data_IF_923435321507
#
_entry.id   IF_923435321507
#
_cell.length_a   1.000
_cell.length_b   1.000
_cell.length_c   1.000
_cell.angle_alpha   90.00
_cell.angle_beta   90.00
_cell.angle_gamma   90.00
#
_symmetry.space_group_name_H-M   'P 1'
#
loop_
_entity.id
_entity.type
_entity.pdbx_description
1 polymer ?
#
# COMPACT_ATOMS: atom_id res chain seq x y z
N UNK A 1 -59.79 23.24 -10.42
CA UNK A 1 -59.03 22.40 -10.87
C UNK A 1 -58.41 22.53 -12.10
N UNK A 2 -56.88 22.82 -12.44
CA UNK A 2 -55.79 21.90 -11.89
C UNK A 2 -54.56 22.93 -11.61
N UNK A 3 -54.19 22.68 -10.51
CA UNK A 3 -52.88 22.50 -10.15
C UNK A 3 -51.83 22.34 -10.32
N UNK A 4 -50.65 23.45 -10.19
CA UNK A 4 -49.19 23.71 -10.88
C UNK A 4 -48.29 22.38 -9.75
N UNK A 5 -47.82 21.48 -9.96
CA UNK A 5 -47.15 20.48 -9.47
C UNK A 5 -45.77 21.33 -8.77
N UNK A 6 -46.25 21.84 -7.54
CA UNK A 6 -44.83 22.22 -6.44
C UNK A 6 -44.24 20.50 -6.69
N UNK A 7 -43.16 20.70 -7.32
CA UNK A 7 -41.83 19.38 -7.11
C UNK A 7 -40.96 19.69 -6.22
N UNK A 8 -41.11 19.59 -5.20
CA UNK A 8 -40.25 19.76 -3.70
C UNK A 8 -38.90 19.07 -4.35
N UNK A 9 -37.99 19.68 -4.18
CA UNK A 9 -36.13 18.91 -4.11
C UNK A 9 -35.85 18.31 -2.76
N UNK A 10 -36.21 17.39 -2.83
CA UNK A 10 -35.87 16.38 -1.84
C UNK A 10 -34.14 16.76 -1.89
N UNK A 11 -33.46 17.54 -1.31
CA UNK A 11 -32.41 17.27 -0.74
C UNK A 11 -32.10 15.81 0.08
N UNK A 12 -31.76 14.98 -0.10
CA UNK A 12 -30.55 13.65 0.33
C UNK A 12 -29.24 14.54 0.96
N UNK A 13 -29.71 14.34 2.45
CA UNK A 13 -28.77 15.43 3.32
C UNK A 13 -27.78 13.75 3.24
N UNK A 14 -26.47 13.66 2.61
CA UNK A 14 -25.83 12.41 2.90
C UNK A 14 -25.06 12.82 4.04
N UNK A 15 -25.14 12.16 5.25
CA UNK A 15 -24.30 12.51 6.60
C UNK A 15 -22.81 12.67 6.23
N UNK A 16 -22.19 14.20 6.25
CA UNK A 16 -20.81 14.65 5.86
C UNK A 16 -19.80 13.13 6.88
N UNK A 17 -19.98 12.34 5.22
CA UNK A 17 -18.65 11.46 4.97
C UNK A 17 -17.09 11.88 5.31
N UNK A 18 -16.20 11.20 5.82
CA UNK A 18 -15.04 11.85 6.31
C UNK A 18 -14.11 11.85 4.28
N UNK A 19 -14.67 13.23 4.08
CA UNK A 19 -13.73 13.49 2.60
C UNK A 19 -11.99 13.06 2.67
N UNK A 20 -11.54 12.30 2.05
CA UNK A 20 -10.34 12.33 2.02
C UNK A 20 -9.77 13.15 1.04
N UNK A 21 -9.47 14.05 0.99
CA UNK A 21 -8.56 15.33 -0.23
C UNK A 21 -7.96 14.35 -0.36
N UNK A 22 -7.95 13.70 -2.04
CA UNK A 22 -7.18 13.45 -2.73
C UNK A 22 -5.89 14.42 -3.31
N UNK A 23 -5.26 14.93 -2.62
CA UNK A 23 -4.17 15.57 -3.49
C UNK A 23 -3.54 15.04 -4.70
N UNK A 24 -3.81 15.42 -6.14
CA UNK A 24 -3.34 14.63 -7.48
C UNK A 24 -1.83 15.05 -7.49
N UNK A 25 -0.90 14.20 -7.61
CA UNK A 25 0.42 14.27 -8.78
C UNK A 25 1.09 15.17 -8.63
N UNK A 26 2.09 14.86 -7.22
CA UNK A 26 3.65 15.84 -7.91
C UNK A 26 4.13 14.72 -8.93
N UNK A 27 4.75 14.80 -9.93
CA UNK A 27 4.94 14.09 -10.85
C UNK A 27 6.13 13.27 -10.43
N UNK A 28 6.11 11.65 -10.06
CA UNK A 28 6.96 11.19 -9.57
C UNK A 28 7.94 10.98 -10.62
N UNK A 29 9.26 11.09 -10.79
CA UNK A 29 10.88 11.33 -11.39
C UNK A 29 10.66 9.46 -11.39
N UNK A 30 10.28 8.44 -12.61
CA UNK A 30 10.86 7.27 -12.42
C UNK A 30 12.11 6.50 -12.23
N UNK A 31 12.59 6.53 -11.77
CA UNK A 31 13.79 5.69 -11.78
C UNK A 31 14.20 4.99 -13.16
N UNK A 32 15.09 5.72 -13.74
CA UNK A 32 15.75 4.85 -14.81
C UNK A 32 16.32 3.91 -14.33
N UNK A 33 17.12 3.53 -13.76
CA UNK A 33 18.11 2.90 -13.62
C UNK A 33 17.30 1.16 -13.50
N UNK A 34 16.31 0.82 -13.74
CA UNK A 34 15.99 -1.08 -13.86
C UNK A 34 15.34 -0.99 -14.90
N UNK A 35 15.09 0.38 -15.74
CA UNK A 35 13.55 0.86 -16.86
C UNK A 35 14.26 -0.50 -18.30
N UNK A 36 15.35 -0.47 -18.56
CA UNK A 36 16.19 -0.87 -19.52
C UNK A 36 16.18 -2.63 -19.20
N UNK A 37 16.18 -3.08 -18.20
CA UNK A 37 16.51 -4.47 -17.42
C UNK A 37 14.80 -4.70 -17.73
N UNK A 38 14.20 -4.19 -16.76
CA UNK A 38 12.18 -4.65 -17.02
C UNK A 38 11.99 -4.56 -17.89
N UNK A 39 12.53 -3.73 -19.43
CA UNK A 39 12.36 -3.64 -20.32
C UNK A 39 12.60 -5.34 -21.22
N UNK A 40 13.96 -5.42 -21.21
CA UNK A 40 14.61 -7.07 -21.33
C UNK A 40 13.28 -7.99 -21.02
N UNK A 41 12.89 -8.10 -19.66
CA UNK A 41 12.53 -9.11 -19.24
C UNK A 41 11.22 -9.28 -20.00
N UNK A 42 10.32 -7.55 -20.40
CA UNK A 42 9.24 -7.88 -20.75
C UNK A 42 9.29 -8.32 -22.08
N UNK A 43 10.35 -8.08 -22.81
CA UNK A 43 10.60 -8.72 -24.43
C UNK A 43 10.98 -10.14 -24.06
N UNK A 44 11.68 -10.82 -23.30
CA UNK A 44 11.74 -12.57 -23.36
C UNK A 44 10.18 -12.85 -22.90
N UNK A 45 9.69 -12.38 -22.10
CA UNK A 45 7.92 -12.92 -21.88
C UNK A 45 7.37 -12.41 -22.70
N UNK A 46 7.24 -11.56 -23.80
CA UNK A 46 6.74 -10.76 -25.40
C UNK A 46 6.85 -12.59 -25.94
N UNK A 47 7.87 -12.60 -26.21
CA UNK A 47 8.12 -13.61 -27.11
C UNK A 47 8.04 -15.01 -27.32
N UNK A 48 7.81 -15.61 -25.82
CA UNK A 48 7.09 -16.72 -25.46
C UNK A 48 5.64 -16.90 -25.24
N UNK A 49 5.05 -15.57 -24.74
CA UNK A 49 3.56 -15.26 -25.18
C UNK A 49 2.77 -15.35 -26.50
N UNK A 50 3.81 -14.75 -27.45
CA UNK A 50 3.16 -14.24 -28.95
C UNK A 50 3.18 -15.45 -29.79
N UNK A 51 4.54 -16.23 -29.51
CA UNK A 51 4.88 -17.78 -29.92
C UNK A 51 4.21 -18.71 -29.50
N UNK A 52 3.40 -19.43 -29.76
CA UNK A 52 2.90 -20.82 -29.67
C UNK A 52 3.80 -21.70 -29.53
N UNK A 53 4.86 -22.24 -30.86
CA UNK A 53 6.03 -22.82 -30.84
C UNK A 53 6.89 -23.23 -29.84
N UNK A 54 7.30 -21.41 -29.72
CA UNK A 54 8.29 -20.92 -28.92
C UNK A 54 7.68 -20.99 -27.25
N UNK A 55 6.89 -21.05 -26.93
CA UNK A 55 6.17 -21.45 -25.74
C UNK A 55 6.69 -22.38 -25.41
N UNK A 56 5.73 -23.42 -26.54
CA UNK A 56 5.90 -25.07 -26.07
C UNK A 56 7.66 -25.74 -25.93
N UNK A 57 8.38 -24.81 -26.71
CA UNK A 57 9.94 -25.26 -26.42
C UNK A 57 10.40 -24.60 -24.98
N UNK A 58 9.80 -24.19 -24.94
CA UNK A 58 10.00 -23.56 -23.54
C UNK A 58 9.18 -24.29 -22.20
N UNK A 59 7.52 -24.57 -22.41
CA UNK A 59 6.73 -25.71 -21.58
C UNK A 59 7.34 -26.99 -21.47
N UNK A 60 8.31 -27.59 -22.09
CA UNK A 60 9.16 -29.03 -22.49
C UNK A 60 10.10 -28.30 -21.69
N UNK A 61 10.73 -27.62 -21.09
CA UNK A 61 11.77 -27.22 -20.05
C UNK A 61 10.95 -27.70 -19.46
N UNK A 62 10.11 -26.87 -18.73
CA UNK A 62 9.13 -26.32 -17.36
C UNK A 62 8.64 -27.90 -17.01
N UNK A 63 7.90 -28.78 -17.79
CA UNK A 63 7.54 -29.72 -17.39
C UNK A 63 8.71 -30.87 -17.10
N UNK A 64 10.00 -30.91 -17.62
CA UNK A 64 10.88 -31.64 -17.34
C UNK A 64 11.79 -31.19 -15.85
N UNK A 65 11.44 -29.93 -15.47
CA UNK A 65 12.02 -29.22 -14.00
C UNK A 65 10.74 -29.31 -13.07
N UNK A 66 9.88 -28.94 -13.54
CA UNK A 66 8.69 -28.72 -11.91
C UNK A 66 7.71 -29.43 -12.14
N UNK A 67 7.77 -30.85 -13.28
CA UNK A 67 6.30 -31.74 -13.37
C UNK A 67 4.93 -31.16 -14.04
N UNK A 68 4.97 -29.97 -14.19
CA UNK A 68 3.43 -29.17 -14.70
C UNK A 68 4.01 -27.78 -15.63
N UNK A 69 3.08 -27.53 -16.22
CA UNK A 69 3.19 -25.65 -17.59
C UNK A 69 3.10 -24.92 -16.34
N UNK A 70 3.87 -24.24 -16.28
CA UNK A 70 3.86 -22.84 -15.77
C UNK A 70 4.40 -21.79 -16.36
N UNK A 71 3.39 -20.60 -16.89
CA UNK A 71 3.05 -19.77 -17.93
C UNK A 71 3.81 -18.29 -17.26
N UNK A 72 4.43 -17.93 -18.12
CA UNK A 72 5.04 -16.50 -17.89
C UNK A 72 4.25 -15.43 -17.97
N UNK A 73 4.32 -14.40 -17.16
CA UNK A 73 2.91 -13.63 -16.78
C UNK A 73 3.72 -12.25 -17.59
N UNK A 74 3.26 -11.54 -18.52
CA UNK A 74 3.41 -9.91 -18.22
C UNK A 74 2.65 -9.02 -17.63
N UNK A 75 3.32 -8.16 -17.56
CA UNK A 75 3.40 -7.07 -16.00
C UNK A 75 2.18 -6.53 -17.27
N UNK A 76 1.56 -5.58 -16.26
CA UNK A 76 0.19 -4.49 -16.55
C UNK A 76 0.43 -3.43 -15.85
N UNK A 77 -0.37 -2.36 -16.25
CA UNK A 77 0.11 -1.29 -16.26
C UNK A 77 -0.78 -0.72 -15.10
N UNK A 78 -2.07 -1.07 -15.13
CA UNK A 78 -3.01 -0.59 -14.24
C UNK A 78 -3.67 -1.88 -12.80
N UNK A 79 -2.61 -2.89 -12.42
CA UNK A 79 -2.33 -3.34 -11.45
C UNK A 79 -1.02 -3.29 -10.89
N UNK A 80 -0.95 -2.82 -9.48
CA UNK A 80 0.43 -2.51 -9.04
C UNK A 80 1.27 -3.32 -8.57
N UNK A 81 0.99 -4.54 -8.62
CA UNK A 81 1.39 -5.85 -7.72
C UNK A 81 1.97 -7.22 -9.50
N UNK A 82 1.55 -6.08 -10.99
CA UNK A 82 1.50 -7.11 -12.05
C UNK A 82 3.47 -7.56 -12.12
N UNK A 83 3.92 -6.22 -12.08
CA UNK A 83 5.29 -6.40 -12.32
C UNK A 83 6.44 -6.73 -10.87
N UNK A 84 5.91 -7.17 -10.13
CA UNK A 84 6.22 -7.90 -8.84
C UNK A 84 5.96 -9.67 -9.37
N UNK A 85 4.97 -9.88 -10.01
CA UNK A 85 4.70 -11.25 -10.72
C UNK A 85 4.98 -11.80 -11.92
N UNK A 86 5.87 -10.62 -12.50
CA UNK A 86 6.59 -10.94 -13.95
C UNK A 86 7.38 -11.43 -13.41
N UNK A 87 8.41 -10.64 -12.86
CA UNK A 87 9.42 -10.56 -12.23
C UNK A 87 9.37 -11.66 -11.30
N UNK A 88 8.69 -12.30 -10.76
CA UNK A 88 8.77 -13.63 -9.47
C UNK A 88 8.61 -14.93 -11.01
N UNK A 89 7.97 -14.86 -11.61
CA UNK A 89 7.19 -16.05 -12.81
C UNK A 89 8.57 -16.04 -13.52
N UNK A 90 9.60 -15.08 -13.37
CA UNK A 90 10.51 -15.06 -14.71
C UNK A 90 12.20 -15.73 -13.96
N UNK A 91 12.18 -14.91 -12.90
CA UNK A 91 13.36 -15.38 -11.69
C UNK A 91 13.46 -17.50 -11.61
N UNK A 92 12.05 -17.39 -11.36
CA UNK A 92 11.69 -19.10 -11.02
C UNK A 92 11.55 -19.74 -12.28
N UNK A 93 11.86 -19.31 -14.03
CA UNK A 93 12.07 -19.99 -14.91
C UNK A 93 13.18 -19.72 -15.84
N UNK A 94 14.12 -18.77 -15.03
CA UNK A 94 15.50 -18.63 -15.53
C UNK A 94 16.25 -19.71 -16.28
N UNK A 95 16.34 -21.25 -15.94
CA UNK A 95 17.13 -22.38 -16.23
C UNK A 95 16.63 -22.42 -17.49
N UNK A 96 15.08 -22.56 -17.50
CA UNK A 96 14.17 -23.29 -18.60
C UNK A 96 14.25 -22.10 -19.63
N UNK A 97 14.62 -20.97 -19.14
CA UNK A 97 14.51 -19.54 -20.37
C UNK A 97 15.61 -20.17 -21.28
N UNK A 98 16.52 -19.93 -20.05
CA UNK A 98 18.35 -19.99 -20.60
C UNK A 98 18.67 -21.19 -21.57
N UNK A 99 17.98 -22.05 -21.16
CA UNK A 99 18.20 -23.49 -22.33
C UNK A 99 16.73 -23.45 -23.48
N UNK A 100 15.50 -22.78 -23.53
CA UNK A 100 14.61 -22.49 -24.57
C UNK A 100 15.96 -21.70 -24.99
N UNK A 101 16.60 -20.23 -24.84
CA UNK A 101 16.71 -19.58 -26.12
C UNK A 101 17.80 -20.53 -26.75
N UNK A 102 18.86 -20.58 -26.26
CA UNK A 102 19.67 -21.70 -26.57
C UNK A 102 18.90 -22.38 -27.68
N UNK A 103 18.00 -23.27 -27.71
CA UNK A 103 18.03 -24.25 -29.05
C UNK A 103 17.03 -23.21 -29.58
N UNK A 104 16.32 -22.39 -29.09
CA UNK A 104 15.60 -21.43 -30.49
C UNK A 104 16.84 -20.24 -31.31
N UNK A 105 18.28 -20.51 -30.98
CA UNK A 105 19.44 -20.06 -31.72
C UNK A 105 19.48 -18.56 -31.39
N UNK A 106 18.66 -18.37 -30.04
CA UNK A 106 18.13 -16.46 -29.83
C UNK A 106 19.27 -16.48 -28.16
N UNK A 107 20.16 -17.54 -27.97
CA UNK A 107 21.56 -17.27 -26.34
C UNK A 107 22.43 -16.64 -27.10
N UNK A 108 22.75 -16.36 -28.30
CA UNK A 108 23.79 -15.28 -28.58
C UNK A 108 23.44 -14.10 -28.89
N UNK A 109 22.27 -13.84 -29.26
CA UNK A 109 21.62 -12.31 -29.05
C UNK A 109 21.58 -11.51 -27.62
N UNK A 110 22.36 -10.48 -27.99
CA UNK A 110 22.53 -9.44 -26.52
C UNK A 110 21.02 -8.87 -25.99
N UNK A 111 20.16 -8.98 -26.70
CA UNK A 111 19.25 -8.83 -26.57
C UNK A 111 18.12 -9.62 -25.54
N UNK A 112 18.14 -10.97 -25.73
CA UNK A 112 17.58 -11.99 -24.91
C UNK A 112 18.69 -12.21 -23.88
N UNK A 113 19.67 -12.62 -24.11
CA UNK A 113 20.90 -12.87 -23.14
C UNK A 113 21.09 -11.80 -21.49
N UNK A 114 21.10 -12.92 -20.98
CA UNK A 114 21.13 -12.05 -19.33
C UNK A 114 22.41 -12.76 -18.83
N UNK A 115 23.43 -11.44 -18.02
CA UNK A 115 24.39 -11.82 -17.30
C UNK A 115 24.01 -12.25 -16.20
N UNK A 116 25.13 -12.76 -15.43
CA UNK A 116 24.66 -13.08 -14.21
C UNK A 116 24.14 -11.83 -12.97
N UNK A 117 24.97 -10.43 -13.54
CA UNK A 117 25.03 -9.35 -12.19
C UNK A 117 23.01 -9.44 -12.90
N UNK A 118 23.19 -9.14 -13.67
CA UNK A 118 21.44 -8.69 -14.28
C UNK A 118 20.30 -9.77 -13.76
N UNK A 119 20.84 -10.94 -13.41
CA UNK A 119 19.88 -11.94 -12.78
C UNK A 119 20.05 -11.66 -11.11
N UNK A 120 21.22 -11.42 -10.63
CA UNK A 120 21.15 -10.67 -9.46
C UNK A 120 20.55 -9.37 -9.03
N UNK A 121 20.64 -8.48 -9.83
CA UNK A 121 19.65 -7.18 -9.79
C UNK A 121 18.29 -8.04 -10.00
N UNK A 122 17.87 -8.70 -10.64
CA UNK A 122 16.20 -9.53 -10.59
C UNK A 122 15.71 -9.74 -9.45
N UNK A 123 16.55 -10.45 -8.77
CA UNK A 123 16.57 -11.43 -7.38
C UNK A 123 16.88 -10.65 -6.50
N UNK A 124 17.32 -9.33 -6.37
CA UNK A 124 17.32 -8.42 -5.20
C UNK A 124 16.13 -7.41 -6.01
N UNK A 125 15.35 -7.47 -7.10
CA UNK A 125 14.18 -6.72 -7.01
C UNK A 125 13.31 -7.61 -6.28
N UNK A 126 12.85 -8.56 -6.68
CA UNK A 126 11.93 -10.01 -6.23
C UNK A 126 12.07 -9.48 -4.86
N UNK A 127 13.40 -9.73 -3.81
CA UNK A 127 13.50 -9.71 -2.48
C UNK A 127 13.18 -8.29 -2.08
N UNK A 128 12.98 -7.22 -2.80
CA UNK A 128 12.24 -5.81 -2.55
C UNK A 128 10.92 -5.46 -2.85
N UNK A 129 10.37 -6.27 -3.94
CA UNK A 129 8.84 -6.19 -3.89
C UNK A 129 7.94 -7.16 -2.83
N UNK A 130 8.87 -8.35 -2.41
CA UNK A 130 7.80 -9.26 -1.54
C UNK A 130 7.57 -8.60 -0.15
N UNK A 131 8.14 -7.49 0.90
CA UNK A 131 7.77 -7.05 1.46
C UNK A 131 6.10 -6.15 1.33
N UNK A 132 6.35 -5.37 0.12
CA UNK A 132 5.52 -4.57 -0.28
C UNK A 132 4.61 -5.34 -0.90
N UNK A 133 4.81 -6.40 -0.97
CA UNK A 133 3.33 -7.34 -1.86
C UNK A 133 2.14 -7.80 -0.56
N UNK A 134 3.21 -8.95 0.54
CA UNK A 134 2.67 -8.98 1.01
C UNK A 134 1.75 -7.75 2.36
N UNK A 135 2.17 -6.74 2.71
CA UNK A 135 1.54 -5.61 3.12
C UNK A 135 0.20 -5.45 2.51
N UNK A 136 0.61 -5.26 0.95
CA UNK A 136 -0.64 -4.51 0.63
C UNK A 136 -2.15 -6.02 0.44
N UNK A 137 -1.38 -7.09 0.55
CA UNK A 137 -2.44 -8.03 0.49
C UNK A 137 -2.96 -8.11 1.94
N UNK A 138 -2.27 -7.44 3.10
CA UNK A 138 -3.14 -7.29 4.32
C UNK A 138 -3.86 -6.47 4.42
N UNK A 139 -3.68 -5.10 3.78
CA UNK A 139 -4.22 -3.86 3.43
C UNK A 139 -5.65 -4.20 2.92
N UNK A 140 -5.74 -5.45 2.16
CA UNK A 140 -6.24 -5.40 0.79
C UNK A 140 -7.49 -6.29 1.63
N UNK A 141 -7.65 -6.64 2.71
CA UNK A 141 -8.65 -7.65 3.59
C UNK A 141 -9.10 -6.83 4.02
N UNK A 142 -10.38 -7.78 3.95
CA UNK A 142 -12.23 -7.15 4.52
C UNK A 142 -11.84 -6.85 5.69
N UNK A 143 -11.26 -7.48 6.74
CA UNK A 143 -10.83 -7.41 8.25
C UNK A 143 -9.90 -5.76 8.52
N UNK A 144 -8.96 -5.40 7.91
CA UNK A 144 -8.38 -4.70 7.91
C UNK A 144 -8.68 -3.22 8.43
N UNK A 145 -8.39 -2.87 9.72
CA UNK A 145 -8.71 -1.79 10.40
C UNK A 145 -7.15 -0.97 10.36
N UNK A 146 -7.70 0.40 10.41
CA UNK A 146 -6.93 1.44 10.36
C UNK A 146 -5.19 1.10 11.73
N UNK A 147 -5.95 0.45 12.31
CA UNK A 147 -5.01 -0.05 13.19
C UNK A 147 -3.39 -1.20 12.45
N UNK A 148 -4.35 -2.39 11.81
CA UNK A 148 -3.91 -3.25 11.07
C UNK A 148 -3.03 -1.90 9.71
N UNK A 149 -3.45 -1.46 9.04
CA UNK A 149 -2.79 -0.80 8.60
C UNK A 149 -1.62 0.17 9.14
N UNK A 150 -1.37 0.86 9.86
CA UNK A 150 -0.12 1.30 10.98
C UNK A 150 0.57 0.41 10.91
N UNK A 151 0.54 -0.60 11.91
CA UNK A 151 1.37 -2.05 11.85
C UNK A 151 1.99 -2.88 10.48
N UNK A 152 1.13 -2.83 9.94
CA UNK A 152 1.79 -3.22 8.26
C UNK A 152 2.85 -2.58 7.36
N UNK A 153 2.36 -1.23 7.72
CA UNK A 153 2.79 -0.20 6.98
C UNK A 153 4.56 0.15 7.59
N UNK A 154 4.20 0.15 8.96
CA UNK A 154 5.53 -0.26 9.34
C UNK A 154 6.56 -1.86 9.36
N UNK A 155 5.63 -2.71 9.30
CA UNK A 155 6.65 -4.07 9.07
C UNK A 155 7.26 -3.89 7.51
N UNK A 156 6.06 -3.52 6.67
CA UNK A 156 6.43 -2.98 4.64
C UNK A 156 8.20 -2.19 5.29
N UNK A 157 7.84 -0.85 6.01
CA UNK A 157 9.56 -0.26 5.70
C UNK A 157 10.57 -0.52 6.66
N UNK A 158 10.17 -1.44 8.02
CA UNK A 158 10.94 -2.28 8.60
C UNK A 158 11.74 -3.28 7.71
N UNK A 159 10.86 -3.82 7.05
CA UNK A 159 11.70 -5.44 6.12
C UNK A 159 12.22 -4.67 4.92
N UNK A 160 11.84 -3.25 4.22
CA UNK A 160 12.52 -2.71 3.54
C UNK A 160 14.02 -2.44 3.81
N UNK A 161 13.92 -1.90 5.40
CA UNK A 161 15.02 -1.31 5.57
C UNK A 161 16.57 -2.12 6.42
N UNK A 162 16.00 -3.72 6.53
CA UNK A 162 16.36 -5.05 6.72
C UNK A 162 17.26 -5.27 5.78
N UNK A 163 16.87 -4.87 4.86
CA UNK A 163 17.55 -5.78 3.01
C UNK A 163 18.68 -4.68 2.52
N UNK A 164 19.19 -3.80 3.50
CA UNK A 164 20.41 -3.17 3.34
C UNK A 164 20.91 -2.67 1.98
N UNK A 165 19.89 -2.81 1.16
CA UNK A 165 20.32 -2.33 -0.29
C UNK A 165 19.96 -1.21 -0.91
N UNK A 166 20.98 -0.44 -1.47
CA UNK A 166 20.45 1.08 -2.10
C UNK A 166 19.01 1.41 -2.65
N UNK A 167 18.79 0.72 -3.57
CA UNK A 167 16.96 0.63 -4.00
C UNK A 167 16.01 0.27 -2.20
N UNK A 168 16.34 -0.47 -1.86
CA UNK A 168 15.54 -0.88 -0.58
C UNK A 168 15.57 -0.06 0.14
N UNK A 169 16.59 0.98 0.53
CA UNK A 169 16.71 2.36 1.34
C UNK A 169 15.73 3.56 0.33
N UNK A 170 16.04 3.33 -0.79
CA UNK A 170 15.37 4.51 -1.80
C UNK A 170 14.21 4.40 -1.44
N UNK A 171 13.28 3.22 -1.69
CA UNK A 171 11.97 2.59 -1.45
C UNK A 171 11.22 2.97 -0.06
N UNK A 172 12.07 2.61 0.67
CA UNK A 172 11.42 2.79 2.17
C UNK A 172 11.34 4.93 2.76
N UNK A 173 12.10 5.23 2.34
CA UNK A 173 12.36 6.64 2.01
C UNK A 173 11.33 6.85 1.47
N UNK A 174 11.35 6.94 0.28
CA UNK A 174 10.02 7.59 -0.91
C UNK A 174 8.83 7.51 0.19
N UNK A 175 8.40 5.56 0.46
CA UNK A 175 7.32 4.92 1.15
C UNK A 175 7.00 6.11 2.64
N UNK A 176 7.86 6.58 3.48
CA UNK A 176 8.30 7.11 4.72
C UNK A 176 7.68 8.43 4.23
N UNK A 177 8.03 9.17 3.57
CA UNK A 177 7.42 10.80 2.95
C UNK A 177 5.83 10.46 2.74
N UNK A 178 5.81 9.34 1.34
CA UNK A 178 4.25 9.60 0.97
C UNK A 178 3.09 9.42 1.98
N UNK A 179 3.35 8.42 3.52
CA UNK A 179 2.89 8.44 4.02
C UNK A 179 2.58 9.15 5.43
N UNK A 180 3.77 9.72 5.36
CA UNK A 180 3.73 11.11 6.57
C UNK A 180 2.74 12.25 5.71
N UNK A 181 2.92 12.52 4.16
CA UNK A 181 2.05 12.98 3.43
C UNK A 181 0.45 12.93 3.67
N UNK A 182 0.10 11.74 3.89
CA UNK A 182 -1.09 11.42 3.95
C UNK A 182 -1.91 10.68 5.57
N UNK A 183 -0.76 10.83 6.52
CA UNK A 183 -1.22 10.22 7.73
C UNK A 183 -1.76 11.48 8.40
N UNK A 184 -3.50 10.55 8.73
CA UNK A 184 -4.31 11.29 9.48
C UNK A 184 -4.10 11.10 10.54
N UNK A 185 -4.20 12.62 11.74
CA UNK A 185 -4.36 12.50 13.23
C UNK A 185 -5.01 11.24 13.84
N UNK A 186 -6.38 11.04 13.26
CA UNK A 186 -7.33 9.89 13.52
C UNK A 186 -6.36 8.57 13.99
N UNK A 187 -5.46 8.25 13.16
CA UNK A 187 -4.88 6.85 13.77
C UNK A 187 -3.89 7.01 14.81
N UNK A 188 -3.20 8.62 15.24
CA UNK A 188 -2.25 8.14 16.35
C UNK A 188 -3.62 8.32 17.52
N UNK A 189 -5.11 8.88 17.43
CA UNK A 189 -6.17 9.06 18.70
C UNK A 189 -5.98 7.63 18.80
N UNK A 190 -6.77 6.76 17.47
CA UNK A 190 -6.90 5.22 17.55
C UNK A 190 -5.95 4.45 18.49
N UNK A 191 -4.71 4.68 17.70
CA UNK A 191 -3.28 4.46 18.43
C UNK A 191 -3.35 4.31 20.22
N UNK A 192 -3.74 5.35 20.80
CA UNK A 192 -3.57 5.86 21.72
C UNK A 192 -4.87 5.39 22.82
N UNK A 193 -5.90 5.17 22.43
CA UNK A 193 -7.50 4.72 22.80
C UNK A 193 -7.20 3.01 22.68
N UNK A 194 -6.34 2.40 22.29
CA UNK A 194 -6.29 0.96 21.92
C UNK A 194 -4.90 0.43 22.72
N UNK A 195 -3.67 1.31 22.68
CA UNK A 195 -2.72 0.91 23.78
C UNK A 195 -2.52 2.34 24.61
N UNK A 196 -2.52 2.73 25.61
CA UNK A 196 -1.97 3.75 26.15
C UNK A 196 -0.65 3.85 26.37
N UNK A 197 -0.04 2.37 26.81
CA UNK A 197 1.20 2.10 27.52
C UNK A 197 2.44 2.45 26.10
N UNK A 198 2.25 1.94 24.97
CA UNK A 198 2.57 2.03 23.35
C UNK A 198 2.79 3.45 22.88
N UNK A 199 1.91 4.21 23.30
CA UNK A 199 1.79 5.38 23.04
C UNK A 199 2.90 6.56 23.27
N UNK A 200 4.37 5.62 24.26
CA UNK A 200 5.33 6.83 24.79
C UNK A 200 6.55 5.75 24.14
N UNK A 201 6.57 4.98 23.39
CA UNK A 201 7.89 4.25 22.92
C UNK A 201 8.13 4.02 21.55
N UNK A 202 7.60 4.43 20.27
CA UNK A 202 7.16 4.84 19.02
C UNK A 202 8.48 5.66 18.80
N UNK A 203 10.06 5.07 18.22
CA UNK A 203 10.94 5.30 18.33
C UNK A 203 11.74 5.89 16.98
N UNK A 204 10.32 6.06 15.78
CA UNK A 204 10.75 6.85 14.54
C UNK A 204 9.92 7.90 13.89
N UNK A 205 10.56 8.70 13.67
CA UNK A 205 10.19 10.23 13.98
C UNK A 205 9.50 10.66 12.66
N UNK A 206 9.44 9.55 11.90
CA UNK A 206 7.80 10.51 10.44
C UNK A 206 6.95 9.40 11.00
N UNK A 207 6.94 8.22 11.44
CA UNK A 207 5.58 7.63 11.89
C UNK A 207 5.63 8.13 13.93
N UNK A 208 6.10 8.94 13.84
CA UNK A 208 6.04 10.03 15.41
C UNK A 208 4.71 10.35 15.90
N UNK A 209 4.22 9.94 17.04
CA UNK A 209 3.05 10.20 17.38
C UNK A 209 2.43 12.06 17.47
N UNK A 210 1.39 12.36 16.92
CA UNK A 210 1.46 14.12 16.92
C UNK A 210 1.57 14.28 18.74
N UNK A 211 2.03 15.88 18.44
CA UNK A 211 1.82 16.30 20.48
C UNK A 211 0.78 16.15 20.77
N UNK A 212 0.80 15.85 22.43
CA UNK A 212 -0.46 15.82 23.40
C UNK A 212 -1.86 16.91 23.17
N UNK A 213 -1.25 17.64 22.84
CA UNK A 213 -2.28 18.93 22.49
C UNK A 213 -2.50 18.39 21.45
N UNK A 214 -2.25 18.63 20.32
CA UNK A 214 -3.42 17.66 18.95
C UNK A 214 -3.86 16.75 19.35
N UNK A 215 -3.07 15.71 19.93
CA UNK A 215 -4.22 14.43 20.20
C UNK A 215 -5.72 15.00 20.92
N UNK A 216 -5.66 15.70 22.08
CA UNK A 216 -6.55 16.29 22.73
C UNK A 216 -7.82 17.08 21.87
N UNK A 217 -7.44 18.25 21.35
CA UNK A 217 -7.38 18.73 20.31
C UNK A 217 -9.26 17.14 19.28
N UNK A 218 -7.90 16.55 18.91
CA UNK A 218 -9.07 15.71 17.93
C UNK A 218 -9.93 15.03 18.71
N UNK A 219 -9.27 14.31 19.69
CA UNK A 219 -10.56 14.12 21.08
C UNK A 219 -11.59 14.58 21.30
N UNK A 220 -11.35 15.97 21.06
CA UNK A 220 -12.14 16.76 21.54
C UNK A 220 -13.51 16.90 20.27
N UNK A 221 -12.74 17.25 19.22
CA UNK A 221 -13.60 17.59 17.90
C UNK A 221 -14.50 16.02 17.55
N UNK A 222 -14.12 14.81 17.88
CA UNK A 222 -14.65 13.72 18.21
C UNK A 222 -15.72 13.70 18.88
N UNK A 223 -15.42 14.02 20.14
CA UNK A 223 -16.75 13.92 21.22
C UNK A 223 -18.18 15.46 20.54
N UNK A 224 -17.32 16.41 20.52
CA UNK A 224 -18.08 17.32 20.47
C UNK A 224 -18.91 16.88 18.59
N UNK A 225 -18.80 16.21 17.84
CA UNK A 225 -19.13 15.30 17.07
C UNK A 225 -20.33 14.49 16.94
N UNK A 226 -19.82 13.38 17.85
CA UNK A 226 -20.86 12.54 18.43
C UNK A 226 -21.50 12.69 19.63
N UNK A 227 -21.76 14.28 20.46
CA UNK A 227 -22.87 14.60 21.28
C UNK A 227 -23.15 15.64 21.38
N UNK A 228 -22.64 16.74 20.16
CA UNK A 228 -23.54 17.99 20.17
C UNK A 228 -24.07 18.08 18.64
N UNK A 229 -24.60 16.36 18.46
CA UNK A 229 -25.45 16.37 17.47
C UNK A 229 -26.97 15.54 17.95
N UNK A 230 -26.73 15.20 19.20
CA UNK A 230 -27.88 14.73 19.92
C UNK A 230 -28.72 16.09 20.80
N UNK A 231 -27.69 16.73 21.45
CA UNK A 231 -28.76 18.20 22.21
C UNK A 231 -29.71 19.05 21.03
N UNK A 232 -29.81 18.48 19.74
CA UNK A 232 -30.96 19.19 19.09
C UNK A 232 -32.01 18.57 18.50
N UNK A 233 -31.85 17.27 20.06
CA UNK A 233 -33.29 16.57 19.84
C UNK A 233 -33.89 16.62 21.60
N UNK A 234 -33.37 16.84 22.32
CA UNK A 234 -33.89 16.38 24.20
C UNK A 234 -33.92 18.34 24.31
N UNK A 235 -34.95 18.97 24.41
CA UNK A 235 -35.01 19.97 25.55
C UNK A 235 -35.35 19.02 27.16
N UNK A 236 -34.36 19.40 27.88
CA UNK A 236 -34.40 19.69 29.03
C UNK A 236 -33.84 17.79 29.58
N UNK A 237 -32.11 17.80 30.02
CA UNK A 237 -32.23 17.15 31.23
C UNK A 237 -30.62 17.25 31.36
N UNK A 238 -29.93 17.78 32.57
CA UNK A 238 -28.80 18.05 32.77
C UNK A 238 -28.05 16.66 32.69
N UNK A 239 -26.72 17.67 31.97
CA UNK A 239 -25.35 16.19 31.30
C UNK A 239 -24.57 16.25 32.71
N UNK A 240 -24.24 15.47 32.69
CA UNK A 240 -23.07 14.54 34.02
C UNK A 240 -21.67 15.29 34.17
N UNK A 241 -21.58 16.40 33.36
CA UNK A 241 -20.68 17.34 33.03
C UNK A 241 -21.02 18.55 34.49
N UNK A 242 -22.17 18.88 34.70
CA UNK A 242 -22.68 20.04 35.18
C UNK A 242 -22.34 19.73 36.81
N UNK A 243 -21.97 17.95 37.28
CA UNK A 243 -21.76 17.81 38.76
C UNK A 243 -20.39 17.66 38.73
N UNK A 244 -19.21 17.80 37.77
CA UNK A 244 -17.93 17.92 38.23
C UNK A 244 -17.25 19.59 38.33
N UNK A 245 -18.22 20.36 37.95
CA UNK A 245 -17.48 22.37 38.32
C UNK A 245 -18.18 22.23 39.92
N UNK A 246 -18.85 21.75 40.75
CA UNK A 246 -19.65 22.33 41.97
C UNK A 246 -18.41 21.95 42.86
N UNK A 247 -17.44 21.62 43.43
CA UNK A 247 -16.39 21.12 44.58
C UNK A 247 -15.78 21.47 44.57
N UNK A 248 -15.11 22.81 44.35
CA UNK A 248 -13.92 23.58 44.44
C UNK A 248 -13.94 24.81 44.83
N UNK A 249 -15.05 25.40 45.35
CA UNK A 249 -15.27 26.20 46.17
C UNK A 249 -16.12 26.51 47.31
N UNK A 250 -15.53 26.46 48.75
CA UNK A 250 -15.41 26.93 49.85
C UNK A 250 -14.69 26.27 50.89
N UNK A 251 -13.28 27.28 50.75
CA UNK A 251 -12.65 27.29 52.18
C UNK A 251 -12.06 28.83 52.31
N UNK A 252 -12.91 29.53 53.09
CA UNK A 252 -12.65 30.40 53.79
C UNK A 252 -14.14 31.40 54.48
#
# INVERSE_FOLDING_TARGET
>A
ESSEDERGEETNDIPAGFVVKLTTNEEVEIASDYGDLITKVRKIVRLFRKSPLKNETLQNYVRKEYGKDIQLVLDCKTHWNSLSNMIDSFNKLKLCICKALIDLGLGSNPEYCFTEEEFSVLRDLEQIFQPVKLAVEVLCRQDATLLTAETTLKFMIRKLEELKKPLAHKLASSMRQRISQRRNPMTAVLMYLHSPTKYVFLEDEKFGLPAKYQLRHELKKIIERLFCNEENNYEGTRTPLDIMVSSDDDDD
#
